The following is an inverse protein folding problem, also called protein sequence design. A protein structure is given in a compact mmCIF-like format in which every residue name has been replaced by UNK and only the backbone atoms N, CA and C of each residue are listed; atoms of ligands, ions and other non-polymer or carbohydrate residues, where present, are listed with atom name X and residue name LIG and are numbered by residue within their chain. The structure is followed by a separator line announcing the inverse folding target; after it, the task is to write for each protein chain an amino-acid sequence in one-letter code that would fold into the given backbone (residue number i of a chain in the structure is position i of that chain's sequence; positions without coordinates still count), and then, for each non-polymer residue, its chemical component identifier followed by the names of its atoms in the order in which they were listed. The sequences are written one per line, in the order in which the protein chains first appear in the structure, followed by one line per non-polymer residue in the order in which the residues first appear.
data_IF_510057204607
#
_entry.id   IF_510057204607
#
_cell.length_a   1.000
_cell.length_b   1.000
_cell.length_c   1.000
_cell.angle_alpha   90.00
_cell.angle_beta   90.00
_cell.angle_gamma   90.00
#
_symmetry.space_group_name_H-M   'P 1'
#
loop_
_entity.id
_entity.type
_entity.pdbx_description
1 polymer ?
#
# COMPACT_ATOMS: atom_id res chain seq x y z
N UNK A 1 35.02 46.70 -16.62
CA UNK A 1 33.56 46.83 -16.04
C UNK A 1 32.28 46.98 -16.19
N UNK A 2 31.37 46.78 -15.33
CA UNK A 2 30.35 46.83 -15.89
C UNK A 2 29.91 44.82 -16.02
N UNK A 3 28.77 44.64 -15.84
CA UNK A 3 27.92 44.36 -13.83
C UNK A 3 27.14 43.27 -14.48
N UNK A 4 27.38 42.28 -13.41
CA UNK A 4 25.82 41.64 -12.97
C UNK A 4 25.16 42.12 -13.30
N UNK A 5 24.19 41.13 -12.73
CA UNK A 5 22.50 41.36 -12.27
C UNK A 5 22.40 40.00 -11.81
N UNK A 6 23.11 39.75 -10.36
CA UNK A 6 21.82 38.95 -9.21
C UNK A 6 20.47 39.49 -9.36
N UNK A 7 19.57 38.73 -9.67
CA UNK A 7 18.47 38.43 -9.16
C UNK A 7 18.16 37.03 -9.64
N UNK A 8 18.18 35.74 -9.12
CA UNK A 8 17.28 34.74 -8.94
C UNK A 8 16.93 34.62 -7.87
N UNK A 9 16.12 34.94 -6.97
CA UNK A 9 15.37 34.76 -5.83
C UNK A 9 14.89 33.13 -5.47
N UNK A 10 15.83 32.31 -4.69
CA UNK A 10 15.30 31.17 -4.44
C UNK A 10 13.51 31.32 -3.88
N UNK A 11 12.69 30.85 -4.55
CA UNK A 11 11.53 30.54 -4.64
C UNK A 11 11.26 30.05 -3.23
N UNK A 12 10.77 30.53 -2.07
CA UNK A 12 9.79 29.81 -1.15
C UNK A 12 10.35 28.73 -0.75
N UNK A 13 11.25 28.57 0.83
CA UNK A 13 11.30 27.41 1.60
C UNK A 13 10.41 26.15 1.59
N UNK A 14 10.96 25.47 0.33
CA UNK A 14 10.72 24.12 0.08
C UNK A 14 11.80 23.64 0.59
N UNK A 15 11.66 22.89 1.82
CA UNK A 15 12.69 21.44 2.51
C UNK A 15 12.57 20.59 2.05
N UNK A 16 13.12 20.51 1.29
CA UNK A 16 13.07 18.86 0.83
C UNK A 16 13.28 17.74 1.91
N UNK A 17 12.88 16.26 1.37
CA UNK A 17 12.68 15.61 2.52
C UNK A 17 13.81 15.23 2.77
N UNK A 18 14.64 15.50 4.25
CA UNK A 18 15.82 15.01 4.69
C UNK A 18 15.62 13.20 4.83
N UNK A 19 16.92 13.20 4.24
CA UNK A 19 17.41 11.45 4.42
C UNK A 19 16.87 11.22 5.13
N UNK A 20 16.90 11.43 6.88
CA UNK A 20 16.25 10.40 7.30
C UNK A 20 15.04 10.51 7.86
N UNK A 21 14.09 11.60 7.07
CA UNK A 21 12.70 11.54 7.70
C UNK A 21 11.90 10.70 6.50
N UNK A 22 12.94 11.01 5.11
CA UNK A 22 12.50 9.81 3.69
C UNK A 22 12.76 7.95 4.49
N UNK A 23 13.65 8.13 4.68
CA UNK A 23 14.25 6.47 5.26
C UNK A 23 13.19 6.29 6.53
N UNK A 24 12.46 7.17 7.21
CA UNK A 24 11.05 6.64 8.51
C UNK A 24 10.03 6.41 7.20
N UNK A 25 9.89 7.45 6.70
CA UNK A 25 8.42 7.18 6.23
C UNK A 25 8.81 5.54 4.76
N UNK A 26 9.60 5.41 4.53
CA UNK A 26 9.74 4.13 3.40
C UNK A 26 10.10 2.87 4.74
N UNK A 27 10.66 2.76 5.65
CA UNK A 27 10.08 1.86 6.35
C UNK A 27 8.99 1.77 7.01
N UNK A 28 8.06 3.08 7.44
CA UNK A 28 6.51 2.70 7.55
C UNK A 28 6.15 2.08 6.72
N UNK A 29 6.69 2.21 5.41
CA UNK A 29 5.68 1.66 4.12
C UNK A 29 5.58 0.43 3.75
N UNK A 30 7.55 -0.12 3.90
CA UNK A 30 7.66 -1.54 3.91
C UNK A 30 7.13 -2.16 4.41
N UNK A 31 6.89 -2.10 6.02
CA UNK A 31 6.64 -3.27 7.66
C UNK A 31 5.24 -3.75 7.37
N UNK A 32 3.87 -3.61 6.56
CA UNK A 32 3.20 -4.48 6.58
C UNK A 32 3.78 -5.56 5.87
N UNK A 33 4.64 -5.42 4.57
CA UNK A 33 4.38 -6.43 3.69
C UNK A 33 4.95 -7.48 4.37
N UNK A 34 6.47 -7.59 5.33
CA UNK A 34 6.87 -8.89 6.41
C UNK A 34 5.88 -9.71 7.23
N UNK A 35 4.76 -8.40 7.68
CA UNK A 35 3.68 -8.90 8.65
C UNK A 35 2.59 -9.83 7.66
N UNK A 36 2.48 -9.26 6.21
CA UNK A 36 1.40 -10.28 5.45
C UNK A 36 1.90 -11.31 4.90
N UNK A 37 3.56 -11.81 4.79
CA UNK A 37 4.02 -12.39 4.47
C UNK A 37 4.16 -13.69 5.27
N UNK A 38 4.45 -13.02 6.77
CA UNK A 38 4.29 -14.00 8.35
C UNK A 38 2.80 -14.99 8.25
N UNK A 39 1.75 -13.86 8.36
CA UNK A 39 0.32 -14.42 8.32
C UNK A 39 0.55 -15.15 7.09
N UNK A 40 0.32 -15.19 6.04
CA UNK A 40 0.93 -16.06 4.77
C UNK A 40 1.73 -17.36 4.57
N UNK A 41 2.81 -17.33 5.19
CA UNK A 41 3.59 -18.40 5.48
C UNK A 41 3.35 -19.56 6.71
N UNK A 42 2.36 -18.53 7.89
CA UNK A 42 1.71 -19.38 9.02
C UNK A 42 0.50 -20.44 8.52
N UNK A 43 0.06 -19.43 7.70
CA UNK A 43 -1.46 -19.99 7.12
C UNK A 43 -1.04 -21.59 5.86
N UNK A 44 0.45 -20.98 5.20
CA UNK A 44 0.82 -22.28 4.29
C UNK A 44 1.11 -23.46 4.92
N UNK A 45 2.25 -23.00 6.24
CA UNK A 45 2.50 -24.35 7.39
C UNK A 45 1.79 -25.29 7.76
N UNK A 46 0.45 -24.45 8.27
CA UNK A 46 -0.83 -24.70 8.99
C UNK A 46 -1.67 -25.68 8.37
N UNK A 47 -1.35 -25.84 7.11
CA UNK A 47 -2.11 -26.96 6.17
C UNK A 47 -3.28 -26.18 5.77
N UNK A 48 -3.61 -25.11 5.91
CA UNK A 48 -4.93 -24.72 5.54
C UNK A 48 -5.20 -24.56 4.04
N UNK A 49 -4.94 -24.96 3.26
CA UNK A 49 -4.81 -25.28 2.06
C UNK A 49 -5.29 -26.30 1.45
N UNK A 50 -5.13 -27.49 2.85
CA UNK A 50 -5.58 -28.77 2.28
C UNK A 50 -7.31 -29.28 2.93
N UNK A 51 -7.60 -28.17 3.66
CA UNK A 51 -9.14 -28.12 3.60
C UNK A 51 -9.53 -27.23 2.89
N UNK A 52 -9.93 -28.03 1.98
CA UNK A 52 -10.88 -27.78 0.88
C UNK A 52 -12.38 -26.93 0.84
N UNK A 53 -13.11 -27.63 2.37
CA UNK A 53 -14.31 -27.12 2.86
C UNK A 53 -14.19 -25.98 3.29
N UNK A 54 -13.90 -25.00 3.94
CA UNK A 54 -13.47 -24.05 5.39
C UNK A 54 -13.34 -22.44 4.38
N UNK A 55 -13.85 -21.55 4.80
CA UNK A 55 -13.78 -19.85 4.91
C UNK A 55 -12.16 -19.73 4.65
N UNK A 56 -10.89 -20.60 5.72
CA UNK A 56 -9.51 -20.39 5.50
C UNK A 56 -9.21 -20.35 4.13
N UNK A 57 -9.70 -21.44 3.56
CA UNK A 57 -9.22 -21.03 1.78
C UNK A 57 -9.66 -19.99 1.02
N UNK A 58 -10.44 -19.59 1.16
CA UNK A 58 -11.06 -17.89 0.26
C UNK A 58 -10.30 -16.82 1.49
N UNK A 59 -9.35 -17.36 2.70
CA UNK A 59 -8.82 -16.13 3.02
C UNK A 59 -7.56 -16.23 2.64
N UNK A 60 -6.82 -17.35 2.21
CA UNK A 60 -5.18 -17.44 1.39
C UNK A 60 -5.31 -17.08 -0.03
N UNK A 61 -6.54 -17.46 -0.63
CA UNK A 61 -6.50 -16.16 -1.80
C UNK A 61 -6.65 -14.85 -1.98
N UNK A 62 -7.32 -14.60 -0.89
CA UNK A 62 -7.55 -12.76 -0.51
C UNK A 62 -6.08 -12.21 -0.62
N UNK A 63 -5.16 -13.39 0.32
CA UNK A 63 -3.48 -13.01 0.52
C UNK A 63 -2.95 -13.42 -0.47
N UNK A 64 -2.92 -13.97 -1.54
CA UNK A 64 -2.50 -14.38 -2.73
C UNK A 64 -2.24 -13.27 -3.80
N UNK A 65 -3.53 -12.48 -3.86
CA UNK A 65 -4.01 -11.63 -4.86
C UNK A 65 -3.13 -10.01 -4.17
N UNK A 66 -3.68 -10.12 -2.72
CA UNK A 66 -3.00 -9.00 -1.91
C UNK A 66 -1.78 -8.66 -1.97
N UNK A 67 -1.11 -9.63 -1.80
CA UNK A 67 0.57 -9.56 -1.55
C UNK A 67 0.84 -8.75 -3.06
N UNK A 68 0.74 -9.00 -3.85
CA UNK A 68 1.24 -8.63 -5.27
C UNK A 68 0.72 -7.47 -5.48
N UNK A 69 -0.44 -6.84 -5.76
CA UNK A 69 -0.87 -5.58 -5.34
C UNK A 69 -0.39 -4.85 -4.33
N UNK A 70 -0.56 -5.19 -2.91
CA UNK A 70 0.76 -4.17 -2.17
C UNK A 70 2.05 -4.27 -2.29
N UNK A 71 3.09 -4.94 -2.71
CA UNK A 71 4.23 -4.76 -3.68
C UNK A 71 4.19 -3.66 -4.99
N UNK A 72 3.45 -3.70 -5.33
CA UNK A 72 3.22 -2.83 -6.44
C UNK A 72 3.20 -1.33 -5.85
N UNK A 73 2.21 -1.08 -5.24
CA UNK A 73 1.62 0.14 -4.71
C UNK A 73 3.22 0.71 -3.90
N UNK A 74 3.64 -0.29 -3.20
CA UNK A 74 5.07 0.06 -2.16
C UNK A 74 5.90 0.37 -3.19
N UNK A 75 6.45 -0.28 -4.08
CA UNK A 75 7.55 0.01 -5.39
C UNK A 75 6.63 1.55 -6.04
N UNK A 76 5.76 1.86 -6.52
CA UNK A 76 4.97 2.62 -7.10
C UNK A 76 5.41 4.11 -6.24
N UNK A 77 5.04 3.78 -4.57
CA UNK A 77 4.84 4.98 -3.61
C UNK A 77 6.22 5.58 -3.14
N UNK A 78 7.56 4.01 -3.19
CA UNK A 78 8.73 4.78 -2.61
C UNK A 78 9.04 4.97 -3.86
N UNK A 79 8.45 5.60 -5.48
CA UNK A 79 9.20 6.38 -6.91
C UNK A 79 8.86 7.62 -6.52
N UNK A 80 7.47 7.67 -6.25
CA UNK A 80 6.65 8.96 -5.66
C UNK A 80 7.19 9.73 -4.83
N UNK A 81 7.56 9.42 -3.72
CA UNK A 81 7.73 10.01 -2.66
C UNK A 81 9.55 10.72 -3.09
N UNK A 82 9.96 10.22 -3.63
CA UNK A 82 11.74 10.80 -3.79
C UNK A 82 11.55 12.39 -4.77
N UNK A 83 12.20 13.20 -4.19
CA UNK A 83 12.19 14.23 -4.78
C UNK A 83 10.59 15.61 -3.78
N UNK A 84 10.04 14.67 -3.05
CA UNK A 84 8.59 15.63 -2.75
C UNK A 84 9.34 16.25 -1.32
N UNK A 85 8.30 17.44 -0.81
CA UNK A 85 8.28 17.84 0.03
C UNK A 85 7.83 17.17 1.48
N UNK A 86 8.00 18.17 2.56
CA UNK A 86 7.69 16.73 3.85
C UNK A 86 5.87 16.94 3.80
N UNK A 87 5.35 18.07 3.85
CA UNK A 87 3.82 18.15 3.85
C UNK A 87 3.33 17.62 2.65
N UNK A 88 3.78 17.32 1.64
CA UNK A 88 3.18 16.49 0.15
C UNK A 88 3.57 15.39 0.64
N UNK A 89 4.79 15.03 1.24
CA UNK A 89 4.93 13.28 1.72
C UNK A 89 3.86 12.54 2.53
N UNK A 90 2.94 13.59 4.00
CA UNK A 90 2.97 13.29 4.73
C UNK A 90 1.04 13.43 4.01
N UNK A 91 1.14 14.36 3.09
CA UNK A 91 -0.46 14.20 2.57
C UNK A 91 -0.46 12.65 1.50
N UNK A 92 0.42 12.40 1.15
CA UNK A 92 0.74 10.92 0.45
C UNK A 92 0.29 9.65 1.30
N UNK A 93 0.67 9.70 2.57
CA UNK A 93 0.93 8.58 3.88
C UNK A 93 -0.94 8.71 4.12
N UNK A 94 -1.34 10.26 4.06
CA UNK A 94 -2.88 9.96 4.39
C UNK A 94 -3.83 9.86 3.50
N UNK A 95 -2.95 9.28 2.43
CA UNK A 95 -4.11 9.13 0.91
C UNK A 95 -3.58 7.94 0.73
N UNK A 96 -2.46 7.52 1.55
CA UNK A 96 -1.87 5.78 0.53
C UNK A 96 -3.08 4.59 0.82
N UNK A 97 -4.08 4.13 2.15
CA UNK A 97 -5.10 3.81 1.98
C UNK A 97 -6.10 3.68 0.93
N UNK A 98 -6.30 4.73 0.46
CA UNK A 98 -7.35 5.10 -0.74
C UNK A 98 -6.52 4.54 -1.93
N UNK A 99 -5.08 5.10 -2.06
CA UNK A 99 -4.34 4.85 -3.33
C UNK A 99 -3.99 3.39 -3.30
N UNK A 100 -4.21 2.60 -2.36
CA UNK A 100 -3.79 0.94 -2.30
C UNK A 100 -4.96 0.24 -3.08
N UNK A 101 -6.32 0.85 -3.27
CA UNK A 101 -7.65 0.69 -3.56
C UNK A 101 -7.43 -0.31 -4.38
N UNK A 102 -7.35 0.43 -5.84
CA UNK A 102 -7.07 0.37 -7.50
C UNK A 102 -5.69 -0.82 -7.39
N UNK A 103 -5.03 -1.24 -6.80
CA UNK A 103 -3.47 -2.00 -6.89
C UNK A 103 -4.57 -3.20 -6.35
N UNK A 104 -5.23 -3.43 -5.36
CA UNK A 104 -6.03 -4.62 -4.42
C UNK A 104 -7.32 -4.56 -5.24
N UNK A 105 -8.03 -4.41 -5.92
CA UNK A 105 -9.08 -4.28 -6.64
C UNK A 105 -8.35 -5.49 -8.08
N UNK A 106 -7.59 -4.51 -8.71
CA UNK A 106 -7.09 -4.79 -9.96
C UNK A 106 -6.56 -6.42 -10.20
N UNK A 107 -5.86 -7.13 -9.56
CA UNK A 107 -6.03 -8.42 -9.48
C UNK A 107 -6.91 -9.22 -9.47
N UNK A 108 -7.99 -8.51 -9.09
CA UNK A 108 -9.64 -9.56 -8.78
C UNK A 108 -10.32 -8.83 -9.65
N UNK A 109 -10.25 -7.86 -10.50
CA UNK A 109 -10.52 -7.72 -11.66
C UNK A 109 -10.48 -8.55 -12.55
N UNK A 110 -9.36 -8.66 -13.09
CA UNK A 110 -8.19 -9.60 -14.08
C UNK A 110 -9.09 -11.06 -13.75
N UNK A 111 -9.25 -11.62 -12.56
CA UNK A 111 -9.14 -13.00 -12.28
C UNK A 111 -10.51 -13.12 -12.61
N UNK A 112 -11.67 -12.24 -12.34
CA UNK A 112 -13.33 -12.28 -12.67
C UNK A 112 -13.12 -12.56 -14.11
N UNK A 113 -12.60 -11.29 -15.07
CA UNK A 113 -12.85 -11.44 -16.55
C UNK A 113 -12.22 -12.50 -16.90
N UNK A 114 -11.57 -13.11 -16.50
CA UNK A 114 -10.89 -14.34 -17.44
C UNK A 114 -11.51 -15.45 -16.59
N UNK A 115 -12.11 -15.20 -15.91
CA UNK A 115 -13.48 -16.59 -15.51
C UNK A 115 -14.44 -16.23 -16.67
N UNK A 116 -15.01 -15.44 -16.65
CA UNK A 116 -16.08 -14.88 -17.05
C UNK A 116 -16.07 -15.32 -18.55
N UNK A 117 -14.69 -15.22 -19.29
CA UNK A 117 -14.70 -15.65 -20.68
C UNK A 117 -14.25 -17.16 -20.79
N UNK A 118 -14.15 -17.54 -19.91
CA UNK A 118 -13.88 -19.50 -19.62
C UNK A 118 -15.31 -20.02 -19.19
N UNK A 119 -16.19 -19.41 -19.51
CA UNK A 119 -17.41 -19.69 -19.06
C UNK A 119 -17.72 -20.66 -17.60
N UNK A 120 -16.59 -20.40 -16.80
CA UNK A 120 -16.48 -20.65 -15.59
C UNK A 120 -17.34 -19.76 -14.20
N UNK A 121 -18.51 -19.97 -14.14
CA UNK A 121 -19.00 -19.18 -13.07
C UNK A 121 -18.71 -19.80 -11.77
N UNK A 122 -17.65 -20.12 -11.21
CA UNK A 122 -16.68 -20.47 -9.74
C UNK A 122 -17.80 -19.23 -9.21
N UNK A 123 -17.55 -19.62 -7.75
CA UNK A 123 -18.43 -19.41 -6.49
C UNK A 123 -18.83 -17.58 -6.32
N UNK A 124 -20.23 -17.03 -6.16
CA UNK A 124 -19.88 -15.82 -5.71
C UNK A 124 -19.30 -15.30 -4.21
N UNK A 125 -18.24 -15.99 -3.70
CA UNK A 125 -17.31 -15.05 -2.90
C UNK A 125 -16.01 -15.48 -3.83
N UNK A 126 -15.49 -15.58 -4.55
CA UNK A 126 -14.49 -14.97 -5.93
C UNK A 126 -15.00 -13.63 -6.04
N UNK A 127 -16.21 -13.20 -6.60
CA UNK A 127 -16.43 -12.55 -7.43
C UNK A 127 -16.61 -11.22 -6.71
N UNK A 128 -16.85 -11.26 -4.95
CA UNK A 128 -17.85 -9.86 -4.09
C UNK A 128 -16.93 -10.31 -2.60
N UNK A 129 -16.07 -11.37 -2.66
CA UNK A 129 -15.35 -10.94 -1.56
C UNK A 129 -14.45 -10.79 -1.33
N UNK A 130 -13.52 -9.92 -2.11
CA UNK A 130 -12.41 -9.30 -1.93
C UNK A 130 -13.32 -7.52 -1.47
N UNK A 131 -14.06 -7.30 -2.23
CA UNK A 131 -15.00 -6.50 -1.88
C UNK A 131 -15.29 -6.30 -0.06
N UNK A 132 -15.75 -7.46 0.13
CA UNK A 132 -16.28 -7.91 1.71
C UNK A 132 -14.77 -7.41 2.96
N UNK A 133 -13.35 -7.32 2.12
CA UNK A 133 -11.93 -6.97 2.81
C UNK A 133 -11.92 -5.33 2.39
N UNK A 134 -12.46 -4.68 1.58
CA UNK A 134 -12.51 -3.07 1.76
C UNK A 134 -12.60 -2.45 3.03
N UNK A 135 -13.20 -2.80 3.79
CA UNK A 135 -13.88 -2.04 4.75
C UNK A 135 -12.74 -2.02 6.09
N UNK A 136 -12.00 -3.32 6.15
CA UNK A 136 -11.04 -3.64 6.87
C UNK A 136 -9.63 -3.27 6.72
N UNK A 137 -9.56 -3.33 5.17
CA UNK A 137 -8.23 -2.92 5.01
C UNK A 137 -7.98 -1.65 4.75
N UNK A 138 -9.24 -0.32 4.49
CA UNK A 138 -9.67 1.47 4.78
C UNK A 138 -8.91 0.98 6.02
N UNK A 139 -10.05 0.23 7.06
CA UNK A 139 -10.04 1.11 8.28
C UNK A 139 -8.09 0.52 9.18
N UNK A 140 -7.64 -0.62 9.05
CA UNK A 140 -6.19 -1.20 8.99
C UNK A 140 -5.11 0.14 8.41
N UNK A 141 -5.41 0.02 6.99
CA UNK A 141 -4.46 1.35 6.54
C UNK A 141 -4.95 2.97 6.87
N UNK A 142 -5.94 3.44 7.50
CA UNK A 142 -5.76 4.46 8.52
C UNK A 142 -5.15 4.82 9.61
N UNK A 143 -5.27 3.11 10.40
CA UNK A 143 -4.81 3.24 11.56
C UNK A 143 -2.85 2.79 11.17
N UNK A 144 -2.63 2.66 10.24
CA UNK A 144 -1.09 2.62 9.99
C UNK A 144 -0.81 4.03 9.35
N UNK A 145 -1.76 4.68 8.64
CA UNK A 145 -1.19 5.90 8.39
C UNK A 145 -1.27 6.98 9.71
N UNK A 146 -2.26 6.78 10.52
CA UNK A 146 -2.44 7.60 11.61
C UNK A 146 -0.76 7.55 12.37
N UNK A 147 -0.97 6.71 12.93
CA UNK A 147 0.06 5.85 14.02
C UNK A 147 1.50 6.35 12.90
N UNK A 148 2.23 6.41 11.75
CA UNK A 148 3.08 6.98 10.66
C UNK A 148 3.13 8.50 10.82
N UNK A 149 1.94 8.70 10.93
CA UNK A 149 2.09 10.64 10.92
C UNK A 149 2.40 10.90 12.36
N UNK A 150 1.90 10.27 13.60
CA UNK A 150 1.68 10.18 14.48
C UNK A 150 3.53 10.53 15.07
N UNK A 151 4.10 8.83 14.83
CA UNK A 151 5.12 9.00 15.23
C UNK A 151 6.35 10.05 14.36
N UNK A 152 6.29 9.63 13.19
CA UNK A 152 6.86 10.76 12.57
C UNK A 152 6.89 12.40 13.12
N UNK A 153 5.54 12.77 13.81
CA UNK A 153 5.53 14.15 14.22
C UNK A 153 5.90 13.82 15.59
N UNK A 154 6.05 13.00 16.34
CA UNK A 154 6.87 12.95 17.73
C UNK A 154 8.22 12.74 17.69
N UNK A 155 9.16 12.15 16.71
CA UNK A 155 9.87 11.92 16.44
C UNK A 155 10.97 13.22 15.79
N UNK A 156 10.39 14.15 14.70
CA UNK A 156 11.01 14.88 14.32
C UNK A 156 10.33 16.41 13.81
N UNK A 157 9.46 16.57 14.91
CA UNK A 157 8.78 18.00 15.49
C UNK A 157 9.49 18.46 16.87
#
# INVERSE_FOLDING_TARGET
MTSAPDYLFPAAGRTLLSKGRLSFLLVALWWPLPVLLGIFFVSLLGGYYTKTDSTYSEWMYLLWWGIPGYLVFALWTTRSVIGRDEAQALRMVWLAPLKLLPFYAAPWVVYDLCHAFNGQSESFFMLLGWVTILPYLLVAGYVCAGLTVALYRTVFS
#
